data_IF_916670799693
#
_entry.id   IF_916670799693
#
_cell.length_a   1.000
_cell.length_b   1.000
_cell.length_c   1.000
_cell.angle_alpha   90.00
_cell.angle_beta   90.00
_cell.angle_gamma   90.00
#
_symmetry.space_group_name_H-M   'P 1'
#
loop_
_entity.id
_entity.type
_entity.pdbx_description
1 polymer ?
#
# COMPACT_ATOMS: atom_id res chain seq x y z
N UNK A 1 13.94 28.80 -15.62
CA UNK A 1 13.36 27.35 -16.29
C UNK A 1 12.11 26.97 -15.57
N UNK A 2 11.09 27.76 -14.91
CA UNK A 2 9.71 27.03 -14.13
C UNK A 2 8.98 27.82 -15.06
N UNK A 3 8.58 26.65 -15.95
CA UNK A 3 7.31 26.86 -17.01
C UNK A 3 6.85 25.76 -17.29
N UNK A 4 7.00 24.64 -16.89
CA UNK A 4 6.33 23.17 -17.59
C UNK A 4 5.75 22.16 -16.71
N UNK A 5 4.57 22.89 -15.59
CA UNK A 5 3.77 21.55 -14.33
C UNK A 5 2.41 22.54 -14.58
N UNK A 6 1.95 23.06 -15.08
CA UNK A 6 0.92 24.21 -15.43
C UNK A 6 -0.32 23.51 -16.14
N UNK A 7 -0.06 22.34 -17.14
CA UNK A 7 -0.95 22.13 -18.65
C UNK A 7 -1.55 21.33 -19.03
N UNK A 8 -1.17 20.10 -17.79
CA UNK A 8 -1.64 18.55 -17.68
C UNK A 8 -3.00 18.66 -17.01
N UNK A 9 -3.65 19.85 -16.13
CA UNK A 9 -4.95 19.81 -15.61
C UNK A 9 -6.07 20.37 -16.34
N UNK A 10 -6.18 20.98 -17.68
CA UNK A 10 -6.92 21.93 -18.37
C UNK A 10 -7.67 20.92 -19.59
N UNK A 11 -7.28 20.05 -19.81
CA UNK A 11 -7.94 19.20 -21.44
C UNK A 11 -8.74 18.45 -21.15
N UNK A 12 -9.29 18.01 -19.98
CA UNK A 12 -10.10 16.92 -19.76
C UNK A 12 -11.97 17.52 -19.02
N UNK A 13 -11.64 18.72 -18.92
CA UNK A 13 -13.21 19.36 -18.68
C UNK A 13 -13.81 20.05 -19.18
N UNK A 14 -13.55 20.18 -20.78
CA UNK A 14 -14.37 20.71 -21.99
C UNK A 14 -14.75 19.63 -22.87
N UNK A 15 -15.77 18.83 -23.27
CA UNK A 15 -17.07 18.00 -23.86
C UNK A 15 -18.24 17.42 -22.46
N UNK A 16 -19.34 17.36 -23.48
CA UNK A 16 -20.52 17.12 -22.67
C UNK A 16 -20.67 18.47 -21.82
N UNK A 17 -21.38 19.33 -22.63
CA UNK A 17 -22.93 19.95 -21.88
C UNK A 17 -23.92 19.27 -22.68
N UNK A 18 -24.76 18.11 -22.36
CA UNK A 18 -25.88 17.75 -22.90
C UNK A 18 -27.17 18.31 -21.98
N UNK A 19 -27.78 19.09 -22.28
CA UNK A 19 -29.06 20.04 -21.17
C UNK A 19 -29.74 18.69 -20.75
N UNK A 20 -30.24 19.10 -19.43
CA UNK A 20 -30.79 18.28 -18.58
C UNK A 20 -32.21 19.04 -19.02
N UNK A 21 -33.78 18.07 -19.45
CA UNK A 21 -34.44 18.48 -18.92
C UNK A 21 -35.23 17.66 -17.53
N UNK A 22 -36.13 18.47 -16.78
CA UNK A 22 -36.62 17.20 -15.15
C UNK A 22 -37.72 16.48 -15.63
N UNK A 23 -37.34 14.97 -15.45
CA UNK A 23 -38.07 13.98 -15.54
C UNK A 23 -38.46 13.84 -13.98
N UNK A 24 -39.94 14.06 -13.80
CA UNK A 24 -40.49 13.50 -12.13
C UNK A 24 -40.29 11.62 -12.26
N UNK A 25 -39.92 11.11 -11.42
CA UNK A 25 -39.21 9.97 -11.06
C UNK A 25 -40.20 9.91 -9.86
N UNK A 26 -41.35 8.80 -10.14
CA UNK A 26 -42.37 8.36 -8.79
C UNK A 26 -41.19 7.54 -7.93
N UNK A 27 -41.50 7.29 -6.74
CA UNK A 27 -41.06 6.68 -5.56
C UNK A 27 -41.62 5.29 -5.59
N UNK A 28 -40.92 4.31 -6.08
CA UNK A 28 -41.57 2.79 -5.76
C UNK A 28 -40.60 2.50 -4.63
N UNK A 29 -40.94 2.19 -3.46
CA UNK A 29 -40.33 1.79 -2.06
C UNK A 29 -40.59 0.16 -2.31
N UNK A 30 -39.33 -0.46 -2.73
CA UNK A 30 -39.15 -1.89 -3.07
C UNK A 30 -38.87 -2.40 -1.39
N UNK A 31 -39.61 -2.80 -0.16
CA UNK A 31 -38.84 -3.12 0.57
C UNK A 31 -38.44 -4.41 0.72
N UNK A 32 -36.99 -4.65 -0.21
CA UNK A 32 -36.24 -5.99 0.23
C UNK A 32 -36.04 -6.61 1.44
N UNK A 33 -36.94 -7.99 1.75
CA UNK A 33 -36.41 -8.49 2.94
C UNK A 33 -34.99 -8.79 2.94
N UNK A 34 -33.82 -7.89 3.64
CA UNK A 34 -32.59 -8.48 3.36
C UNK A 34 -31.64 -9.61 4.91
N UNK A 35 -31.75 -10.56 4.14
CA UNK A 35 -31.25 -12.01 5.17
C UNK A 35 -29.88 -11.50 5.60
N UNK A 36 -29.44 -11.59 7.02
CA UNK A 36 -28.45 -11.12 7.40
C UNK A 36 -27.33 -12.68 7.61
N UNK A 37 -26.86 -12.72 6.58
CA UNK A 37 -25.46 -13.58 6.01
C UNK A 37 -24.43 -12.14 5.79
N UNK A 38 -23.64 -12.99 6.52
CA UNK A 38 -22.56 -11.85 6.08
C UNK A 38 -21.30 -12.93 5.22
N UNK A 39 -21.02 -12.23 4.30
CA UNK A 39 -20.21 -12.50 2.84
C UNK A 39 -18.70 -11.59 2.86
N UNK A 40 -17.74 -12.71 3.18
CA UNK A 40 -16.29 -12.45 3.13
C UNK A 40 -15.73 -13.01 1.81
N UNK A 41 -14.15 -12.17 1.65
CA UNK A 41 -13.61 -12.24 0.55
C UNK A 41 -12.74 -12.96 0.78
N UNK A 42 -12.88 -14.17 -0.45
CA UNK A 42 -11.85 -15.50 -0.41
C UNK A 42 -10.93 -15.42 -0.75
N UNK A 43 -9.90 -14.71 -0.38
CA UNK A 43 -8.54 -15.09 -0.76
C UNK A 43 -7.75 -16.58 -0.70
N UNK A 44 -7.15 -16.36 -2.41
CA UNK A 44 -5.91 -17.01 -2.72
C UNK A 44 -5.00 -16.79 -3.35
N UNK A 45 -3.94 -17.87 -3.88
CA UNK A 45 -2.77 -17.63 -3.70
C UNK A 45 -2.74 -17.29 -4.96
N UNK A 46 -1.67 -16.29 -5.92
CA UNK A 46 -2.10 -16.29 -7.38
C UNK A 46 -1.07 -16.89 -8.04
N UNK A 47 -1.12 -17.31 -9.11
CA UNK A 47 -0.25 -18.24 -9.81
C UNK A 47 1.26 -17.89 -9.80
N UNK A 48 1.87 -18.53 -9.78
CA UNK A 48 3.69 -18.09 -9.79
C UNK A 48 4.35 -18.54 -11.09
N UNK A 49 4.77 -17.31 -11.75
CA UNK A 49 5.55 -18.04 -12.77
C UNK A 49 6.76 -18.44 -12.86
N UNK A 50 6.96 -19.53 -13.18
CA UNK A 50 7.79 -20.93 -13.20
C UNK A 50 9.54 -20.65 -14.08
N UNK A 51 9.15 -19.70 -15.24
CA UNK A 51 10.28 -19.02 -16.26
C UNK A 51 9.98 -17.64 -16.27
N UNK A 52 11.11 -16.56 -16.07
CA UNK A 52 11.33 -14.84 -16.46
C UNK A 52 11.25 -15.04 -17.94
N UNK A 53 10.64 -16.57 -18.60
CA UNK A 53 10.07 -15.90 -20.44
C UNK A 53 9.33 -14.83 -20.66
N UNK A 54 9.99 -13.98 -21.18
CA UNK A 54 8.94 -12.54 -21.97
C UNK A 54 7.72 -13.13 -22.76
N UNK A 55 7.68 -13.96 -23.41
CA UNK A 55 6.51 -14.70 -24.10
C UNK A 55 5.38 -15.27 -23.67
N UNK A 56 6.12 -16.16 -22.54
CA UNK A 56 5.26 -16.72 -21.50
C UNK A 56 4.12 -15.83 -20.85
N UNK A 57 5.00 -14.62 -20.30
CA UNK A 57 4.98 -13.35 -19.08
C UNK A 57 4.05 -12.34 -20.34
N UNK A 58 3.87 -12.41 -21.29
CA UNK A 58 3.63 -11.28 -22.42
C UNK A 58 1.99 -11.95 -22.53
N UNK A 59 1.78 -13.08 -23.30
CA UNK A 59 1.03 -13.89 -23.38
C UNK A 59 -0.52 -14.37 -21.78
N UNK A 60 0.46 -14.87 -21.20
CA UNK A 60 -0.51 -15.69 -19.86
C UNK A 60 -0.83 -14.77 -18.78
N UNK A 61 -0.20 -13.52 -18.87
CA UNK A 61 -0.51 -12.83 -17.63
C UNK A 61 -0.53 -11.13 -18.02
N UNK A 62 0.35 -10.47 -18.65
CA UNK A 62 -0.12 -8.92 -19.11
C UNK A 62 -1.12 -9.11 -20.00
N UNK A 63 -0.90 -9.70 -21.34
CA UNK A 63 -2.07 -9.40 -21.99
C UNK A 63 -3.51 -9.88 -21.45
N UNK A 64 -3.58 -10.97 -20.62
CA UNK A 64 -4.63 -11.20 -19.87
C UNK A 64 -5.29 -10.86 -18.98
N UNK A 65 -4.49 -9.35 -18.37
CA UNK A 65 -4.24 -8.79 -17.06
C UNK A 65 -4.49 -9.77 -15.94
N UNK A 66 -3.59 -10.71 -15.23
CA UNK A 66 -3.96 -11.67 -14.60
C UNK A 66 -2.63 -11.29 -13.82
N UNK A 67 -2.79 -11.35 -12.34
CA UNK A 67 -1.75 -11.10 -11.36
C UNK A 67 -0.52 -12.31 -11.09
N UNK A 68 0.57 -12.64 -11.41
CA UNK A 68 1.48 -12.87 -10.90
C UNK A 68 2.51 -12.97 -10.32
N UNK A 69 3.12 -13.91 -9.53
CA UNK A 69 4.77 -13.68 -8.23
C UNK A 69 5.47 -14.36 -8.97
N UNK A 70 6.64 -13.93 -9.32
CA UNK A 70 8.15 -14.79 -9.44
C UNK A 70 8.93 -14.65 -8.03
N UNK A 71 8.91 -16.18 -7.57
CA UNK A 71 9.49 -16.52 -6.23
C UNK A 71 11.43 -16.25 -7.13
N UNK A 72 11.96 -15.53 -6.07
CA UNK A 72 13.40 -15.32 -6.39
C UNK A 72 13.98 -14.86 -7.67
N UNK A 73 13.22 -14.28 -8.03
CA UNK A 73 13.36 -13.56 -9.46
C UNK A 73 15.03 -13.30 -9.61
N UNK A 74 15.50 -13.75 -10.90
CA UNK A 74 16.98 -13.20 -10.98
C UNK A 74 16.60 -11.47 -11.72
N UNK A 75 15.65 -11.40 -12.51
CA UNK A 75 15.99 -9.97 -12.39
C UNK A 75 15.72 -8.85 -11.01
N UNK A 76 15.51 -9.44 -10.10
CA UNK A 76 15.42 -8.62 -8.86
C UNK A 76 17.32 -9.11 -8.27
N UNK A 77 17.59 -10.56 -8.56
CA UNK A 77 19.37 -10.23 -7.95
C UNK A 77 20.51 -9.63 -9.01
N UNK A 78 20.01 -9.78 -9.99
CA UNK A 78 20.36 -8.47 -10.98
C UNK A 78 20.80 -7.30 -10.74
N UNK A 79 20.01 -6.67 -9.94
CA UNK A 79 19.95 -5.04 -9.43
C UNK A 79 21.01 -4.89 -8.54
N UNK A 80 21.73 -4.12 -8.86
CA UNK A 80 23.04 -3.81 -7.92
C UNK A 80 22.19 -3.23 -6.96
N UNK A 81 21.42 -2.75 -6.52
CA UNK A 81 20.44 -2.38 -5.33
C UNK A 81 20.56 -3.10 -4.11
N UNK A 82 19.82 -4.31 -4.92
CA UNK A 82 19.76 -5.34 -4.16
C UNK A 82 21.18 -5.80 -3.18
N UNK A 83 22.57 -6.00 -3.72
CA UNK A 83 23.09 -6.27 -2.70
C UNK A 83 24.00 -4.72 -2.50
N UNK A 84 24.05 -3.47 -3.08
CA UNK A 84 24.99 -2.39 -2.49
C UNK A 84 23.90 -1.90 -1.58
N UNK A 85 22.87 -1.74 -1.65
CA UNK A 85 21.90 -1.10 -0.40
C UNK A 85 21.65 -1.54 1.03
N UNK A 86 21.59 -3.40 0.80
CA UNK A 86 20.91 -4.43 1.32
C UNK A 86 22.05 -5.44 1.96
N UNK A 87 23.02 -4.91 3.07
CA UNK A 87 23.51 -6.01 3.72
C UNK A 87 23.15 -7.47 4.10
N UNK A 88 23.21 -8.39 3.72
CA UNK A 88 22.73 -9.86 4.46
C UNK A 88 23.75 -9.99 5.93
N UNK A 89 22.70 -10.54 6.61
CA UNK A 89 23.01 -10.72 7.93
C UNK A 89 22.84 -11.93 8.79
N UNK A 90 23.63 -13.03 9.13
CA UNK A 90 23.31 -13.80 9.32
C UNK A 90 22.76 -13.92 11.20
N UNK A 91 21.62 -14.44 10.96
CA UNK A 91 21.30 -14.47 12.51
C UNK A 91 22.15 -15.32 13.53
N UNK A 92 22.80 -14.77 14.15
CA UNK A 92 23.62 -15.81 15.06
C UNK A 92 22.20 -16.42 16.37
N UNK A 93 21.09 -16.19 16.58
CA UNK A 93 20.05 -16.54 17.36
C UNK A 93 18.90 -17.74 16.45
N UNK A 94 19.62 -18.88 16.17
CA UNK A 94 18.77 -20.17 15.87
C UNK A 94 17.87 -20.13 14.80
N UNK A 95 17.37 -18.94 14.32
CA UNK A 95 16.27 -18.89 13.63
C UNK A 95 17.16 -18.86 11.91
N UNK A 96 17.15 -20.03 11.39
CA UNK A 96 17.65 -19.73 9.91
C UNK A 96 16.48 -18.92 9.07
N UNK A 97 17.26 -17.42 8.84
CA UNK A 97 16.84 -16.49 8.61
C UNK A 97 17.83 -15.31 7.77
N UNK A 98 17.96 -15.07 6.38
CA UNK A 98 19.14 -13.98 6.19
C UNK A 98 18.08 -12.96 6.39
N UNK A 99 18.60 -12.02 6.96
CA UNK A 99 18.24 -10.29 7.38
C UNK A 99 18.86 -9.61 6.55
N UNK A 100 18.11 -8.66 5.81
CA UNK A 100 19.00 -7.79 5.14
C UNK A 100 18.80 -6.44 5.97
N UNK A 101 19.92 -5.48 6.28
CA UNK A 101 19.52 -4.45 7.01
C UNK A 101 20.36 -3.35 6.06
N UNK A 102 19.90 -1.93 5.89
CA UNK A 102 20.53 -1.41 4.65
C UNK A 102 22.17 -0.86 5.34
N UNK A 103 22.83 -0.61 4.08
CA UNK A 103 24.14 -0.35 4.03
C UNK A 103 24.38 1.23 4.42
N UNK A 104 24.80 1.25 5.18
CA UNK A 104 24.27 2.88 5.94
C UNK A 104 26.11 3.65 5.56
N UNK A 105 27.33 3.11 4.81
CA UNK A 105 28.36 3.21 4.59
C UNK A 105 27.74 3.71 3.19
N UNK A 106 27.35 2.94 2.15
CA UNK A 106 27.22 3.30 1.08
C UNK A 106 26.22 4.56 0.64
N UNK A 107 25.20 4.75 1.52
CA UNK A 107 23.35 5.29 1.26
C UNK A 107 23.91 6.74 1.78
N UNK A 108 24.41 7.03 3.14
CA UNK A 108 24.81 8.10 3.90
C UNK A 108 25.86 8.83 3.06
N UNK A 109 26.33 8.58 2.03
CA UNK A 109 27.10 9.59 1.17
C UNK A 109 26.41 10.53 0.28
N UNK A 110 25.20 9.70 -0.11
CA UNK A 110 24.32 11.02 -0.50
C UNK A 110 23.04 11.64 0.32
N UNK A 111 23.41 12.04 2.18
CA UNK A 111 22.31 11.87 2.78
C UNK A 111 21.76 13.22 2.22
N UNK A 112 22.47 14.11 2.09
CA UNK A 112 21.70 15.54 1.80
C UNK A 112 20.82 15.77 0.72
N UNK A 113 20.56 14.62 0.19
CA UNK A 113 19.56 14.31 -0.75
C UNK A 113 18.29 14.59 -0.26
N UNK A 114 17.15 15.15 -1.00
CA UNK A 114 15.63 15.56 0.04
C UNK A 114 14.71 14.41 -1.02
N UNK A 115 14.41 13.65 -0.24
CA UNK A 115 13.71 12.37 -0.60
C UNK A 115 11.48 12.50 0.09
N UNK A 116 10.94 12.28 -0.32
CA UNK A 116 9.69 12.42 0.44
C UNK A 116 9.44 10.90 1.13
N UNK A 117 8.86 11.60 2.33
CA UNK A 117 9.43 10.77 3.62
C UNK A 117 7.79 10.90 4.32
N UNK A 118 7.35 10.06 4.97
CA UNK A 118 5.71 9.99 5.68
C UNK A 118 6.04 9.68 6.91
N UNK A 119 5.40 10.39 7.82
CA UNK A 119 5.44 10.67 9.07
C UNK A 119 4.40 9.91 9.49
N UNK A 120 4.38 8.47 10.40
CA UNK A 120 2.58 8.66 10.58
C UNK A 120 2.88 8.35 12.45
N UNK A 121 2.06 9.19 13.08
CA UNK A 121 2.03 8.93 14.71
C UNK A 121 0.49 8.53 15.32
N UNK A 122 0.98 8.11 15.74
CA UNK A 122 -0.27 7.08 16.70
C UNK A 122 -0.28 7.09 18.04
N UNK A 123 -1.26 7.83 18.77
CA UNK A 123 -1.51 7.99 19.88
C UNK A 123 -2.54 7.69 20.29
N UNK A 124 -2.46 6.31 21.93
CA UNK A 124 -3.84 5.89 22.13
C UNK A 124 -3.99 6.85 23.25
N UNK A 125 -5.09 7.44 22.96
CA UNK A 125 -5.89 8.41 24.02
C UNK A 125 -6.64 7.98 25.07
N UNK A 126 -6.30 7.97 26.64
CA UNK A 126 -6.71 6.92 27.50
C UNK A 126 -8.80 7.26 27.81
N UNK A 127 -9.49 6.25 28.39
CA UNK A 127 -10.01 6.04 28.58
C UNK A 127 -11.38 7.14 28.58
N UNK A 128 -12.48 7.10 27.38
CA UNK A 128 -13.88 7.65 27.31
C UNK A 128 -14.87 6.53 27.91
N UNK A 129 -15.33 6.76 29.05
CA UNK A 129 -16.28 5.67 29.59
C UNK A 129 -17.78 6.55 28.77
N UNK A 130 -18.13 5.53 27.76
CA UNK A 130 -19.46 5.54 27.33
C UNK A 130 -20.66 5.23 28.42
N UNK A 131 -21.54 5.98 28.04
CA UNK A 131 -22.80 5.49 29.44
C UNK A 131 -23.38 4.25 29.50
N UNK A 132 -22.87 3.29 28.62
CA UNK A 132 -23.18 1.86 28.54
C UNK A 132 -22.09 0.95 28.69
N UNK A 133 -21.08 1.64 29.49
CA UNK A 133 -19.93 0.44 30.18
C UNK A 133 -19.18 -0.37 28.65
N UNK A 134 -19.21 0.22 27.85
CA UNK A 134 -18.57 -0.35 26.50
C UNK A 134 -16.92 1.34 26.53
N UNK A 135 -15.65 0.18 26.47
CA UNK A 135 -14.74 1.14 26.62
C UNK A 135 -14.16 0.82 25.45
N UNK A 136 -14.47 2.27 24.77
CA UNK A 136 -13.84 2.44 23.39
C UNK A 136 -12.65 3.45 23.14
N UNK A 137 -11.65 2.69 22.33
CA UNK A 137 -10.46 3.28 22.83
C UNK A 137 -10.60 4.43 21.01
N UNK A 138 -9.88 5.76 21.51
CA UNK A 138 -9.83 6.37 20.27
C UNK A 138 -8.43 6.62 20.18
N UNK A 139 -7.70 5.80 18.84
CA UNK A 139 -6.94 5.55 18.40
C UNK A 139 -6.57 6.86 17.56
N UNK A 140 -5.72 8.36 17.71
CA UNK A 140 -5.44 9.23 16.74
C UNK A 140 -4.69 9.24 16.40
N UNK A 141 -4.77 8.70 14.77
CA UNK A 141 -3.70 8.30 14.20
C UNK A 141 -3.38 10.02 13.12
N UNK A 142 -2.17 10.30 13.26
CA UNK A 142 -1.43 11.45 12.50
C UNK A 142 -1.09 11.20 11.27
N UNK A 143 -0.98 11.68 10.12
CA UNK A 143 -0.39 11.54 9.08
C UNK A 143 0.17 12.74 8.66
N UNK A 144 1.37 12.96 8.33
CA UNK A 144 2.22 14.02 7.54
C UNK A 144 2.95 13.32 6.45
N UNK A 145 3.32 14.21 4.84
CA UNK A 145 3.89 14.07 4.08
C UNK A 145 4.77 15.14 3.54
N UNK A 146 6.18 14.60 4.01
CA UNK A 146 7.02 16.37 4.01
C UNK A 146 8.54 15.59 3.08
N UNK A 147 9.39 16.81 2.40
CA UNK A 147 10.56 16.86 1.81
C UNK A 147 11.65 16.60 2.69
N UNK A 148 12.37 15.85 3.37
CA UNK A 148 13.65 16.07 4.01
C UNK A 148 14.98 15.37 3.62
N UNK A 149 16.11 15.78 3.93
CA UNK A 149 17.49 14.98 3.85
C UNK A 149 17.28 13.72 3.85
N UNK A 150 17.64 12.93 3.03
CA UNK A 150 17.91 11.36 3.40
C UNK A 150 18.61 10.60 4.65
N UNK A 151 19.32 11.90 4.91
CA UNK A 151 20.27 11.58 6.62
C UNK A 151 19.51 11.14 7.74
N UNK A 152 17.85 11.97 7.92
CA UNK A 152 16.97 12.00 8.67
C UNK A 152 16.72 10.80 8.98
N UNK A 153 16.26 10.22 7.49
CA UNK A 153 15.39 9.02 7.26
C UNK A 153 16.37 7.43 8.02
N UNK A 154 18.01 8.13 7.73
CA UNK A 154 18.67 7.09 8.09
C UNK A 154 18.99 7.05 9.68
N UNK A 155 19.23 8.52 9.82
CA UNK A 155 19.18 8.41 11.56
C UNK A 155 17.92 7.49 12.47
N UNK A 156 16.81 8.12 11.74
CA UNK A 156 15.71 7.56 12.29
C UNK A 156 15.38 6.16 12.54
N UNK A 157 16.08 5.41 11.32
CA UNK A 157 15.95 3.92 10.67
C UNK A 157 17.24 2.99 11.62
N UNK A 158 18.08 4.11 12.16
CA UNK A 158 19.66 3.51 13.04
C UNK A 158 18.77 3.30 14.28
N UNK A 159 18.45 4.70 14.95
CA UNK A 159 17.97 4.47 16.03
C UNK A 159 16.56 3.63 16.16
N UNK A 160 15.47 3.36 15.92
CA UNK A 160 14.71 2.87 15.60
C UNK A 160 14.99 0.99 15.67
N UNK A 161 16.31 1.15 15.15
CA UNK A 161 16.97 -0.26 15.36
C UNK A 161 17.36 -0.61 16.89
N UNK A 162 17.74 0.22 17.42
CA UNK A 162 18.11 -0.16 18.98
C UNK A 162 17.57 0.02 19.87
N UNK A 163 16.22 0.63 19.26
CA UNK A 163 14.66 0.00 20.23
C UNK A 163 14.56 -1.29 20.82
N UNK A 164 14.44 -1.63 22.12
CA UNK A 164 14.31 -2.67 23.07
C UNK A 164 13.26 -3.02 21.70
N UNK A 165 13.19 -4.44 21.68
CA UNK A 165 11.69 -5.03 21.31
C UNK A 165 10.80 -5.47 22.60
N UNK A 166 10.17 -4.34 23.01
CA UNK A 166 9.00 -4.57 24.27
C UNK A 166 8.37 -6.19 23.59
N UNK A 167 8.92 -7.74 24.07
CA UNK A 167 8.29 -8.61 24.34
C UNK A 167 7.01 -7.93 25.18
N UNK A 168 5.89 -8.65 24.52
CA UNK A 168 4.29 -8.17 25.23
C UNK A 168 3.96 -9.15 26.48
N UNK A 169 4.81 -7.92 27.43
CA UNK A 169 4.76 -7.77 28.94
C UNK A 169 3.70 -6.59 29.37
N UNK A 170 2.46 -7.14 29.65
CA UNK A 170 1.37 -5.91 30.06
C UNK A 170 2.02 -5.02 30.89
N UNK A 171 2.43 -3.75 30.59
CA UNK A 171 2.91 -2.72 31.36
C UNK A 171 1.25 -2.32 31.98
N UNK A 172 1.45 -2.52 33.59
CA UNK A 172 0.15 -2.12 34.43
C UNK A 172 0.93 -0.37 34.45
N UNK A 173 1.74 -0.34 33.85
CA UNK A 173 1.78 1.90 34.07
C UNK A 173 0.42 2.35 33.18
N UNK A 174 -0.35 2.79 33.45
CA UNK A 174 -1.89 3.47 33.19
C UNK A 174 -1.48 4.88 32.43
N UNK A 175 -0.28 5.20 32.74
CA UNK A 175 0.57 6.92 32.41
C UNK A 175 1.35 6.90 31.44
N UNK A 176 1.77 5.80 30.47
CA UNK A 176 2.52 6.68 29.10
C UNK A 176 2.07 6.97 28.31
N UNK A 177 2.11 7.98 27.63
CA UNK A 177 1.16 8.70 26.71
C UNK A 177 2.65 7.99 25.11
N UNK A 178 2.59 6.98 25.52
CA UNK A 178 3.23 5.93 24.22
C UNK A 178 2.88 6.47 22.94
N UNK A 179 3.40 7.73 22.11
CA UNK A 179 3.34 8.00 20.54
C UNK A 179 4.05 6.85 20.06
N UNK A 180 3.51 6.42 19.17
CA UNK A 180 4.18 5.54 18.08
C UNK A 180 4.05 6.01 17.18
N UNK A 181 5.47 6.57 16.93
CA UNK A 181 5.84 7.34 15.24
C UNK A 181 6.99 6.47 14.84
N UNK A 182 6.40 6.51 12.69
CA UNK A 182 7.03 5.89 12.37
C UNK A 182 7.19 6.58 11.21
N UNK A 183 8.47 6.29 10.34
CA UNK A 183 9.01 6.98 8.81
C UNK A 183 8.75 6.45 7.98
N UNK A 184 8.55 6.41 6.60
CA UNK A 184 8.15 5.32 5.44
C UNK A 184 8.74 6.85 4.20
N UNK A 185 9.76 6.20 3.59
CA UNK A 185 10.22 6.87 2.26
C UNK A 185 9.25 6.07 1.17
N UNK A 186 8.54 6.97 1.44
CA UNK A 186 7.40 5.81 0.48
C UNK A 186 7.09 7.00 -1.35
N UNK A 187 6.67 6.44 -2.32
CA UNK A 187 6.57 7.02 -3.52
C UNK A 187 7.79 7.83 -4.43
N UNK A 188 8.67 7.68 -3.61
CA UNK A 188 10.20 8.12 -4.06
C UNK A 188 10.95 7.80 -5.24
N UNK A 189 10.21 8.74 -6.39
CA UNK A 189 10.25 8.44 -7.91
C UNK A 189 12.17 8.53 -8.24
N UNK A 190 12.43 7.80 -8.59
CA UNK A 190 13.77 7.10 -8.95
C UNK A 190 15.13 8.56 -9.50
N UNK A 191 14.19 9.29 -10.56
CA UNK A 191 14.47 10.10 -11.09
C UNK A 191 15.42 11.53 -10.25
N UNK A 192 14.23 11.37 -9.01
CA UNK A 192 14.60 12.58 -7.82
C UNK A 192 16.12 12.19 -7.09
N UNK A 193 16.50 10.98 -7.33
CA UNK A 193 17.62 10.82 -6.61
C UNK A 193 19.00 11.25 -7.16
N UNK A 194 20.25 10.95 -6.75
CA UNK A 194 21.04 11.76 -7.58
C UNK A 194 21.95 10.14 -8.68
N UNK A 195 22.52 10.50 -9.99
CA UNK A 195 22.78 9.59 -10.73
C UNK A 195 23.02 8.59 -10.25
N UNK A 196 24.28 8.30 -8.95
CA UNK A 196 24.65 6.53 -9.05
C UNK A 196 23.68 6.37 -8.07
N UNK A 197 22.83 6.88 -7.52
CA UNK A 197 21.55 5.36 -6.77
C UNK A 197 20.58 5.08 -7.84
N UNK A 198 20.50 5.95 -8.61
CA UNK A 198 19.70 5.84 -10.29
C UNK A 198 20.21 4.51 -10.96
N UNK A 199 21.98 4.70 -11.11
CA UNK A 199 22.00 3.48 -11.94
C UNK A 199 22.67 2.07 -10.91
N UNK A 200 22.16 2.31 -9.63
CA UNK A 200 22.06 0.83 -8.89
C UNK A 200 20.08 -0.01 -9.03
N UNK A 201 19.71 0.51 -9.79
CA UNK A 201 18.43 0.16 -10.48
C UNK A 201 18.47 -0.20 -12.00
N UNK A 202 19.56 0.14 -12.61
CA UNK A 202 19.77 -0.56 -14.22
C UNK A 202 20.77 -1.67 -13.85
N UNK A 203 19.80 -2.61 -14.76
CA UNK A 203 18.99 -2.48 -16.35
C UNK A 203 17.87 -2.32 -15.49
N UNK A 204 17.29 -1.52 -16.34
CA UNK A 204 15.59 -2.11 -16.41
C UNK A 204 15.06 -3.38 -16.29
N UNK A 205 14.43 -4.04 -15.58
CA UNK A 205 14.02 -5.92 -15.87
C UNK A 205 13.89 -5.99 -17.32
N UNK A 206 13.45 -6.96 -17.67
CA UNK A 206 13.29 -7.47 -19.02
C UNK A 206 11.94 -7.59 -19.49
N UNK A 207 11.26 -8.34 -17.98
CA UNK A 207 9.74 -7.98 -17.98
C UNK A 207 9.00 -6.48 -18.04
N UNK A 208 9.56 -5.34 -17.52
CA UNK A 208 9.22 -4.16 -17.68
C UNK A 208 9.54 -4.05 -19.53
N UNK A 209 11.10 -3.81 -19.75
CA UNK A 209 11.32 -2.85 -21.19
C UNK A 209 11.13 -3.61 -22.09
N UNK A 210 10.17 -5.29 -22.01
CA UNK A 210 10.44 -6.06 -23.26
C UNK A 210 9.15 -6.73 -23.49
N UNK A 211 8.24 -6.51 -22.56
CA UNK A 211 6.64 -6.75 -22.37
C UNK A 211 5.82 -5.93 -22.88
N UNK A 212 5.96 -4.77 -23.30
CA UNK A 212 5.06 -3.63 -23.38
C UNK A 212 5.32 -2.84 -24.88
N UNK A 213 5.72 -1.55 -24.46
CA UNK A 213 5.93 -0.72 -25.51
C UNK A 213 7.41 0.22 -25.55
N UNK A 214 8.17 -1.04 -24.12
CA UNK A 214 9.31 -0.45 -23.65
C UNK A 214 8.83 1.19 -22.96
N UNK A 215 7.75 1.28 -22.54
CA UNK A 215 7.67 3.00 -21.84
C UNK A 215 7.16 2.33 -20.19
N UNK A 216 8.86 3.41 -19.56
CA UNK A 216 8.74 3.44 -17.80
C UNK A 216 8.04 4.53 -17.67
N UNK A 217 6.81 4.83 -17.57
CA UNK A 217 6.18 6.29 -16.57
C UNK A 217 7.06 6.33 -15.50
N UNK A 218 7.37 5.53 -14.71
CA UNK A 218 8.02 6.00 -13.62
C UNK A 218 8.67 4.31 -12.67
N UNK A 219 9.63 4.64 -11.75
CA UNK A 219 10.54 4.00 -10.90
C UNK A 219 9.94 4.47 -10.06
N UNK A 220 9.70 3.78 -8.94
CA UNK A 220 9.30 4.46 -7.17
C UNK A 220 10.18 3.23 -6.09
N UNK A 221 10.58 4.11 -5.29
CA UNK A 221 11.38 3.05 -4.06
C UNK A 221 10.16 3.62 -3.22
N UNK A 222 10.05 2.70 -2.15
CA UNK A 222 9.74 2.24 -0.67
C UNK A 222 10.29 1.39 0.36
N UNK A 223 10.70 2.17 1.49
CA UNK A 223 12.32 1.85 2.08
C UNK A 223 11.41 2.35 3.57
N UNK A 224 11.26 1.49 4.77
CA UNK A 224 10.64 1.85 5.92
C UNK A 224 11.13 0.43 6.63
N UNK A 225 10.96 0.22 8.44
CA UNK A 225 10.55 -0.62 9.15
C UNK A 225 8.89 -0.70 9.77
N UNK A 226 8.92 -1.88 9.50
CA UNK A 226 7.69 -2.81 9.62
C UNK A 226 7.11 -2.16 11.21
N UNK A 227 6.22 -1.84 11.40
CA UNK A 227 5.11 -2.50 10.47
C UNK A 227 4.53 -0.99 9.54
N UNK A 228 4.34 -1.10 8.19
CA UNK A 228 4.35 -0.24 7.29
C UNK A 228 3.02 -0.23 6.09
N UNK A 229 2.32 0.42 6.32
CA UNK A 229 0.60 0.20 5.85
C UNK A 229 0.74 1.21 4.14
N UNK A 230 -0.02 0.24 3.55
CA UNK A 230 -0.58 1.14 2.31
C UNK A 230 -2.12 0.75 2.22
N UNK A 231 -2.85 1.60 1.98
CA UNK A 231 -4.47 1.28 1.74
C UNK A 231 -4.53 0.49 0.67
N UNK A 232 -5.80 0.45 0.72
CA UNK A 232 -6.32 -0.30 -0.59
C UNK A 232 -6.41 0.77 -1.67
N UNK A 233 -6.00 0.59 -2.85
CA UNK A 233 -5.82 1.70 -3.80
C UNK A 233 -5.68 0.71 -5.46
N UNK A 234 -5.83 1.79 -6.48
CA UNK A 234 -5.69 1.22 -7.26
C UNK A 234 -4.34 2.14 -8.28
N UNK A 235 -3.40 1.77 -9.15
CA UNK A 235 -2.57 2.37 -9.87
C UNK A 235 -2.79 2.56 -11.70
N UNK A 236 -2.78 3.74 -12.07
CA UNK A 236 -2.91 4.12 -13.61
C UNK A 236 -2.23 3.25 -14.22
N UNK A 237 -1.63 2.61 -14.25
CA UNK A 237 -0.27 1.52 -15.40
C UNK A 237 -0.05 0.40 -14.83
N UNK A 238 -0.20 -0.53 -15.46
CA UNK A 238 0.83 -1.96 -15.05
C UNK A 238 1.84 -1.52 -14.29
N UNK A 239 1.98 -2.73 -13.33
CA UNK A 239 3.07 -2.35 -11.99
C UNK A 239 4.00 -3.89 -11.80
N UNK A 240 5.56 -4.05 -12.20
CA UNK A 240 6.06 -4.77 -11.42
C UNK A 240 6.84 -4.13 -10.61
N UNK A 241 6.25 -5.13 -9.08
CA UNK A 241 6.95 -4.75 -7.73
C UNK A 241 7.42 -5.82 -7.38
N UNK A 242 8.99 -5.56 -6.72
CA UNK A 242 10.13 -6.08 -6.66
C UNK A 242 10.11 -5.70 -4.88
N UNK A 243 10.23 -6.96 -4.29
CA UNK A 243 10.78 -7.13 -2.67
C UNK A 243 12.42 -7.38 -2.77
N UNK A 244 13.01 -5.68 -2.14
CA UNK A 244 14.54 -5.81 -2.37
C UNK A 244 14.41 -5.94 -0.71
N UNK A 245 14.10 -6.41 0.45
CA UNK A 245 14.57 -6.42 1.82
C UNK A 245 13.53 -6.46 2.39
N UNK A 246 13.45 -7.54 3.20
CA UNK A 246 12.39 -7.68 4.13
C UNK A 246 10.96 -8.36 3.58
N UNK A 247 9.87 -8.36 4.67
CA UNK A 247 8.99 -9.03 3.92
C UNK A 247 7.56 -8.11 3.65
N UNK A 248 6.65 -8.29 2.61
CA UNK A 248 5.76 -7.55 2.88
C UNK A 248 4.26 -8.25 2.32
N UNK A 249 3.01 -8.38 3.03
CA UNK A 249 1.91 -8.87 2.86
C UNK A 249 1.37 -8.06 2.10
N UNK A 250 0.61 -8.49 0.89
CA UNK A 250 -0.27 -8.25 -0.23
C UNK A 250 -1.15 -8.71 -0.73
N UNK A 251 -2.33 -7.70 -0.56
CA UNK A 251 -3.88 -8.44 -0.88
C UNK A 251 -4.50 -7.23 -2.17
N UNK A 252 -4.99 -8.06 -3.42
CA UNK A 252 -5.02 -8.02 -4.24
C UNK A 252 -6.81 -8.78 -5.06
N UNK A 253 -7.36 -7.32 -4.83
CA UNK A 253 -8.49 -7.18 -5.90
C UNK A 253 -8.64 -7.20 -7.15
N UNK A 254 -9.85 -7.78 -7.72
CA UNK A 254 -10.05 -7.80 -9.19
C UNK A 254 -10.96 -6.22 -9.19
N UNK A 255 -10.61 -5.66 -10.82
CA UNK A 255 -10.93 -4.25 -10.74
C UNK A 255 -12.65 -4.20 -10.35
N UNK A 256 -13.53 -5.01 -10.65
CA UNK A 256 -15.10 -4.78 -10.21
C UNK A 256 -15.10 -5.32 -8.34
N UNK A 257 -14.50 -6.52 -7.82
CA UNK A 257 -13.97 -6.60 -6.52
C UNK A 257 -13.82 -5.44 -5.84
N UNK A 258 -12.55 -4.64 -5.66
CA UNK A 258 -11.99 -3.43 -5.65
C UNK A 258 -12.95 -2.45 -5.60
N UNK A 259 -13.69 -1.84 -7.11
CA UNK A 259 -14.63 -1.13 -6.98
C UNK A 259 -15.61 -1.11 -6.34
N UNK A 260 -16.55 -2.41 -5.93
CA UNK A 260 -17.81 -3.07 -5.31
C UNK A 260 -17.33 -2.53 -3.38
N UNK A 261 -16.21 -2.80 -3.17
CA UNK A 261 -15.66 -2.82 -1.87
C UNK A 261 -15.34 -1.03 -1.07
N UNK A 262 -14.65 -0.87 -2.06
CA UNK A 262 -14.62 0.65 -1.57
C UNK A 262 -15.79 1.07 -2.43
N UNK A 263 -17.15 1.43 -2.85
CA UNK A 263 -18.13 1.92 -2.74
C UNK A 263 -19.23 1.18 -1.53
N UNK A 264 -18.52 0.28 -1.50
CA UNK A 264 -19.17 -0.09 0.13
C UNK A 264 -18.86 0.85 1.37
N UNK A 265 -17.65 0.75 1.44
CA UNK A 265 -16.81 2.12 2.51
C UNK A 265 -17.58 3.19 2.60
N UNK A 266 -17.57 3.62 1.22
CA UNK A 266 -17.94 4.85 0.70
C UNK A 266 -19.35 5.60 0.90
N UNK A 267 -20.20 4.42 1.11
CA UNK A 267 -21.50 4.45 1.68
C UNK A 267 -21.46 4.27 3.14
N UNK A 268 -20.82 3.36 3.46
CA UNK A 268 -20.44 3.40 5.25
C UNK A 268 -20.35 4.74 5.60
N UNK A 269 -19.66 5.46 5.33
CA UNK A 269 -18.92 6.79 5.64
C UNK A 269 -19.96 7.78 5.49
N UNK A 270 -20.85 7.63 4.36
CA UNK A 270 -22.17 8.55 4.01
C UNK A 270 -23.27 8.41 4.91
N UNK A 271 -23.48 7.10 5.23
CA UNK A 271 -24.45 6.80 6.48
C UNK A 271 -24.06 7.21 7.96
N UNK A 272 -23.10 7.14 8.20
CA UNK A 272 -22.31 7.48 9.77
C UNK A 272 -22.23 8.88 9.82
N UNK A 273 -22.44 10.10 8.90
CA UNK A 273 -22.34 11.24 8.80
C UNK A 273 -23.72 12.09 8.33
N UNK A 274 -24.18 12.82 10.19
CA UNK A 274 -25.25 13.60 9.75
C UNK A 274 -25.27 14.60 8.64
N UNK A 275 -25.42 14.48 7.25
CA UNK A 275 -25.81 15.47 6.74
C UNK A 275 -24.90 16.75 6.84
N UNK A 276 -23.31 17.14 6.37
CA UNK A 276 -22.69 18.27 6.57
C UNK A 276 -21.81 17.66 5.23
N UNK A 277 -21.55 19.17 4.49
CA UNK A 277 -20.94 19.69 3.25
C UNK A 277 -19.49 18.70 2.88
N UNK A 278 -18.99 18.32 1.72
CA UNK A 278 -17.50 18.55 1.17
C UNK A 278 -16.99 17.02 1.34
N UNK A 279 -18.05 15.73 0.99
CA UNK A 279 -17.32 14.63 0.35
C UNK A 279 -17.41 14.67 -1.18
N UNK A 280 -16.61 15.23 -2.10
CA UNK A 280 -16.39 15.01 -3.16
C UNK A 280 -15.95 13.75 -3.34
N UNK A 281 -16.47 12.67 -4.38
CA UNK A 281 -15.61 11.25 -4.61
C UNK A 281 -14.12 10.90 -4.36
N UNK A 282 -13.44 11.17 -4.00
CA UNK A 282 -11.96 11.08 -3.95
C UNK A 282 -11.30 9.81 -4.67
N UNK A 283 -10.97 10.03 -6.35
CA UNK A 283 -10.98 9.00 -6.99
C UNK A 283 -10.19 8.13 -5.83
N UNK A 284 -10.12 6.82 -5.63
CA UNK A 284 -9.16 6.15 -5.15
C UNK A 284 -8.05 5.43 -6.43
N UNK A 285 -7.84 6.47 -7.40
CA UNK A 285 -6.64 6.47 -8.42
C UNK A 285 -5.69 7.31 -7.84
N UNK A 286 -4.56 6.14 -7.76
CA UNK A 286 -3.09 6.82 -7.19
C UNK A 286 -3.44 7.27 -5.50
N UNK A 287 -2.22 6.73 -4.69
CA UNK A 287 -2.22 7.30 -3.54
C UNK A 287 -1.99 8.52 -3.00
N UNK A 288 -2.95 8.85 -2.38
CA UNK A 288 -2.86 10.80 -1.97
C UNK A 288 -3.07 10.45 0.14
N UNK A 289 -2.59 11.42 0.23
CA UNK A 289 -2.86 12.03 1.68
C UNK A 289 -4.12 11.54 2.33
N UNK A 290 -5.11 12.17 1.77
CA UNK A 290 -6.36 11.84 2.38
C UNK A 290 -6.44 10.05 2.44
N UNK A 291 -5.87 9.05 1.64
CA UNK A 291 -6.19 7.88 1.70
C UNK A 291 -5.66 7.28 3.14
N UNK A 292 -4.80 8.05 3.43
CA UNK A 292 -3.63 7.86 4.99
C UNK A 292 -3.92 7.71 5.91
N UNK A 293 -5.29 8.40 6.31
CA UNK A 293 -5.90 9.12 7.51
C UNK A 293 -7.45 8.45 7.42
N UNK A 294 -8.00 9.09 8.60
CA UNK A 294 -9.42 9.05 9.32
C UNK A 294 -10.03 7.58 8.77
N UNK A 295 -11.47 7.81 8.91
CA UNK A 295 -12.24 6.66 8.93
C UNK A 295 -11.88 5.89 7.77
N UNK A 296 -12.00 6.07 6.17
CA UNK A 296 -11.76 5.98 5.39
C UNK A 296 -11.19 4.37 5.21
N UNK A 297 -9.90 5.46 5.64
CA UNK A 297 -8.00 4.12 5.82
C UNK A 297 -8.55 3.00 6.47
N UNK A 298 -9.10 3.12 7.70
CA UNK A 298 -9.82 2.09 8.84
C UNK A 298 -10.79 1.24 7.89
N UNK A 299 -11.77 1.37 7.65
CA UNK A 299 -12.81 0.81 7.33
C UNK A 299 -12.26 0.23 5.78
N UNK A 300 -11.66 0.80 4.94
CA UNK A 300 -10.58 -0.13 3.57
C UNK A 300 -9.37 -1.08 4.63
N UNK A 301 -8.70 -0.76 5.18
CA UNK A 301 -8.40 -1.67 6.23
C UNK A 301 -9.35 -2.67 7.22
N UNK A 302 -9.87 -2.80 7.75
CA UNK A 302 -10.50 -3.40 8.36
C UNK A 302 -11.79 -4.73 7.34
N UNK A 303 -12.34 -3.76 6.20
CA UNK A 303 -12.79 -4.97 4.53
C UNK A 303 -11.86 -5.37 3.72
N UNK A 304 -10.34 -5.19 3.88
CA UNK A 304 -9.54 -5.82 3.45
C UNK A 304 -8.91 -7.15 4.15
N UNK A 305 -8.29 -6.57 5.40
CA UNK A 305 -7.47 -7.54 6.41
C UNK A 305 -8.51 -8.01 7.54
N UNK A 306 -9.45 -7.90 7.48
CA UNK A 306 -10.13 -7.96 8.98
C UNK A 306 -10.83 -9.52 8.92
N UNK A 307 -10.61 -9.76 9.82
CA UNK A 307 -11.49 -11.85 9.96
C UNK A 307 -12.34 -11.58 10.10
N UNK A 308 -13.13 -12.85 9.34
CA UNK A 308 -14.54 -13.30 9.42
C UNK A 308 -14.81 -13.62 10.69
N UNK A 309 -13.50 -14.35 11.15
CA UNK A 309 -13.72 -15.11 12.48
C UNK A 309 -14.03 -14.60 13.78
N UNK A 310 -13.41 -13.41 14.17
CA UNK A 310 -13.44 -12.48 15.28
C UNK A 310 -14.48 -11.22 14.99
N UNK A 311 -15.69 -11.34 15.33
CA UNK A 311 -16.59 -10.21 15.98
C UNK A 311 -17.41 -10.60 16.45
N UNK A 312 -17.71 -10.65 17.68
CA UNK A 312 -19.20 -10.17 18.57
C UNK A 312 -19.26 -8.77 18.53
N UNK A 313 -19.05 -8.18 17.54
CA UNK A 313 -19.59 -6.75 16.92
C UNK A 313 -20.52 -7.05 16.03
N UNK A 314 -21.98 -6.80 15.93
CA UNK A 314 -23.03 -6.62 15.14
C UNK A 314 -22.65 -5.88 14.06
N UNK A 315 -21.69 -6.15 12.99
CA UNK A 315 -21.27 -5.88 11.45
C UNK A 315 -22.54 -5.60 10.39
N UNK A 316 -22.66 -4.38 10.55
CA UNK A 316 -23.78 -3.55 10.14
C UNK A 316 -23.89 -2.98 9.01
N UNK A 317 -22.00 -3.38 8.46
CA UNK A 317 -21.68 -2.67 6.98
C UNK A 317 -20.35 -3.69 5.91
N UNK A 318 -20.88 -4.68 6.84
CA UNK A 318 -19.64 -5.49 5.70
C UNK A 318 -19.94 -5.83 4.70
N UNK A 319 -19.31 -5.75 3.66
CA UNK A 319 -19.12 -6.20 2.04
C UNK A 319 -20.13 -7.56 1.81
N UNK A 320 -21.45 -7.16 1.88
CA UNK A 320 -22.39 -8.33 1.12
C UNK A 320 -22.02 -8.68 -0.33
N UNK A 321 -20.94 -9.29 -0.54
CA UNK A 321 -20.11 -9.85 -1.78
C UNK A 321 -20.54 -11.21 -1.47
N UNK A 322 -21.30 -12.11 -2.37
CA UNK A 322 -21.22 -13.30 -2.44
C UNK A 322 -20.18 -13.56 -3.04
N UNK A 323 -19.30 -14.58 -3.24
CA UNK A 323 -18.07 -15.10 -4.04
C UNK A 323 -17.13 -14.40 -4.60
N UNK A 324 -16.19 -13.28 -4.33
CA UNK A 324 -15.72 -12.29 -4.77
C UNK A 324 -13.91 -13.40 -4.26
N UNK A 325 -13.08 -13.43 -5.27
CA UNK A 325 -12.00 -14.04 -5.34
C UNK A 325 -11.12 -12.94 -5.50
N UNK A 326 -10.41 -12.48 -4.07
CA UNK A 326 -8.91 -11.92 -4.14
C UNK A 326 -7.91 -12.84 -4.33
N UNK A 327 -6.74 -11.85 -4.13
CA UNK A 327 -5.36 -12.41 -4.10
C UNK A 327 -5.01 -12.57 -3.41
N UNK A 328 -4.06 -13.40 -2.00
CA UNK A 328 -3.45 -13.09 -0.82
C UNK A 328 -1.48 -13.26 -1.07
N UNK A 329 -0.60 -12.84 -0.65
CA UNK A 329 0.53 -13.08 -1.39
C UNK A 329 2.03 -12.58 -0.28
N UNK A 330 2.56 -13.12 0.61
CA UNK A 330 3.62 -12.98 1.03
C UNK A 330 5.04 -13.08 -0.06
N UNK A 331 5.06 -11.45 0.03
CA UNK A 331 6.90 -11.35 -0.94
C UNK A 331 7.95 -11.12 0.32
N UNK A 332 8.53 -11.99 -0.05
CA UNK A 332 9.97 -11.97 0.50
C UNK A 332 10.85 -11.67 -0.05
N UNK A 333 12.40 -11.10 0.42
CA UNK A 333 13.88 -10.60 -0.31
C UNK A 333 13.68 -11.59 -1.74
N UNK A 334 13.48 -10.65 -2.82
CA UNK A 334 13.72 -11.43 -4.21
C UNK A 334 12.40 -11.67 -5.13
N UNK A 335 11.58 -11.97 -4.34
CA UNK A 335 10.28 -12.35 -4.81
C UNK A 335 10.09 -10.74 -5.89
N UNK A 336 9.22 -10.88 -6.66
CA UNK A 336 7.87 -10.13 -7.36
C UNK A 336 6.75 -10.28 -7.57
N UNK A 337 6.37 -9.33 -8.09
CA UNK A 337 4.50 -9.22 -8.55
C UNK A 337 4.37 -8.46 -9.30
N UNK A 338 3.72 -8.91 -10.13
CA UNK A 338 3.17 -8.28 -11.43
C UNK A 338 1.60 -7.81 -10.95
N UNK A 339 1.40 -6.80 -10.73
CA UNK A 339 0.07 -6.45 -10.61
C UNK A 339 -0.48 -5.42 -11.72
N UNK A 340 -1.64 -6.13 -12.60
CA UNK A 340 -1.92 -5.62 -13.92
C UNK A 340 -2.71 -3.91 -13.74
N UNK A 341 -3.23 -3.50 -14.48
CA UNK A 341 -3.55 -2.08 -14.85
C UNK A 341 -5.42 -2.35 -14.44
N UNK A 342 -5.54 -1.12 -13.53
CA UNK A 342 -6.95 -1.45 -12.83
C UNK A 342 -7.17 -2.73 -11.57
N UNK A 343 -6.13 -3.13 -11.10
CA UNK A 343 -6.39 -4.15 -10.12
C UNK A 343 -5.89 -3.47 -8.97
N UNK A 344 -6.93 -3.42 -8.05
CA UNK A 344 -6.82 -2.73 -6.32
C UNK A 344 -5.81 -3.82 -5.59
N UNK A 345 -5.14 -3.18 -4.75
CA UNK A 345 -4.49 -3.99 -3.61
C UNK A 345 -3.91 -2.70 -2.46
N UNK A 346 -3.71 -3.86 -1.32
CA UNK A 346 -3.30 -3.25 0.03
C UNK A 346 -1.98 -3.53 0.25
N UNK A 347 -1.02 -3.04 0.91
CA UNK A 347 -0.55 -4.03 1.03
C UNK A 347 0.54 -3.38 2.61
N UNK A 348 1.20 -4.69 3.40
CA UNK A 348 1.57 -4.28 4.52
C UNK A 348 2.91 -4.66 4.90
N UNK A 349 4.02 -4.05 5.25
CA UNK A 349 5.29 -4.08 5.64
C UNK A 349 5.07 -4.75 6.68
N UNK A 350 6.18 -6.21 7.07
CA UNK A 350 5.34 -7.11 8.12
C UNK A 350 7.09 -7.45 8.80
N UNK A 351 7.01 -8.25 9.64
CA UNK A 351 8.54 -8.43 10.04
C UNK A 351 9.03 -8.01 10.97
N UNK A 352 10.53 -8.19 11.18
CA UNK A 352 11.87 -7.37 11.39
C UNK A 352 12.40 -6.75 10.84
N UNK A 353 13.28 -5.43 11.04
CA UNK A 353 14.52 -4.99 10.29
C UNK A 353 13.91 -4.05 9.51
N UNK A 354 14.52 -3.81 8.36
CA UNK A 354 14.13 -3.20 6.78
C UNK A 354 13.28 -4.11 6.26
N UNK A 355 12.51 -3.42 5.84
CA UNK A 355 11.50 -3.55 4.16
C UNK A 355 11.42 -2.39 3.23
N UNK A 356 12.06 -3.23 2.03
CA UNK A 356 12.33 -2.31 1.43
C UNK A 356 11.96 -2.70 -0.31
N UNK A 357 11.49 -2.14 -1.24
CA UNK A 357 10.83 -2.54 -2.44
C UNK A 357 10.97 -1.37 -3.64
N UNK A 358 11.19 -2.00 -4.87
CA UNK A 358 11.19 -1.44 -5.81
C UNK A 358 10.20 -1.70 -7.12
N UNK A 359 9.39 -0.30 -7.52
CA UNK A 359 8.33 -0.75 -8.47
C UNK A 359 8.35 -0.22 -9.74
N UNK A 360 8.39 -0.55 -11.09
CA UNK A 360 8.03 0.04 -12.18
C UNK A 360 6.71 0.06 -12.74
N UNK A 361 5.90 1.53 -12.73
CA UNK A 361 4.89 1.45 -14.01
C UNK A 361 5.07 1.72 -15.27
N UNK A 362 4.76 0.99 -15.80
CA UNK A 362 5.28 0.32 -17.38
C UNK A 362 3.75 0.48 -18.62
N UNK A 363 4.25 0.71 -19.68
CA UNK A 363 3.10 -0.08 -20.98
C UNK A 363 3.68 -0.35 -21.97
#
# INVERSE_FOLDING_TARGET
MRARQTQIWMLYRRSNQVTRQPQTCLKTSVYISISRNVSTIRYTSPDVLADENIDHFRQKYFRAEKPVVIRSAELCLKLPAYSKWFLETVSNHGKKGVQAQLNFDYISKHGDVLVPLELTSSATKGEENNTNGNKTYINNTQFERFQAPLSMFLDWTAASAERPKEESQVNTDINRNDTNTQIYLAQCHLENLPPQLQSDFHPTPALVSQTGKNDVYATNLWIGTPPTYTPLHKDPNPNLFVQLAGVKHVRLLSPSTGLQVFACVQQEMMDSTTKGDDFLGHAATFRGNEMMQGSERVLLERAVWGDASSSSVPSTGVVRAQNHIGYDVILERGDSLFIPKGWWHSIKGVGEGITASVNWWFR
#
